data_IF_825917485588
#
_entry.id   IF_825917485588
#
_cell.length_a   1.000
_cell.length_b   1.000
_cell.length_c   1.000
_cell.angle_alpha   90.00
_cell.angle_beta   90.00
_cell.angle_gamma   90.00
#
_symmetry.space_group_name_H-M   'P 1'
#
loop_
_entity.id
_entity.type
_entity.pdbx_description
1 polymer ?
#
# COMPACT_ATOMS: atom_id res chain seq x y z
N UNK A 1 -20.10 -22.87 -36.94
CA UNK A 1 -19.45 -24.17 -36.16
C UNK A 1 -17.78 -23.83 -36.05
N UNK A 2 -17.26 -23.96 -37.31
CA UNK A 2 -15.76 -23.81 -37.22
C UNK A 2 -15.43 -21.69 -36.54
N UNK A 3 -16.34 -20.59 -36.74
CA UNK A 3 -16.22 -19.62 -36.28
C UNK A 3 -16.34 -19.37 -34.91
N UNK A 4 -16.99 -19.71 -34.30
CA UNK A 4 -17.62 -20.18 -32.91
C UNK A 4 -16.61 -21.01 -31.87
N UNK A 5 -16.02 -21.88 -32.60
CA UNK A 5 -14.75 -22.76 -32.07
C UNK A 5 -13.36 -21.92 -31.74
N UNK A 6 -13.42 -20.95 -33.04
CA UNK A 6 -12.12 -20.37 -32.78
C UNK A 6 -12.18 -18.97 -31.65
N UNK A 7 -13.47 -18.13 -31.57
CA UNK A 7 -13.60 -17.38 -30.70
C UNK A 7 -13.66 -17.87 -28.95
N UNK A 8 -14.08 -19.29 -28.90
CA UNK A 8 -13.91 -19.61 -27.62
C UNK A 8 -12.47 -20.09 -27.31
N UNK A 9 -11.72 -20.51 -28.42
CA UNK A 9 -10.51 -20.63 -27.87
C UNK A 9 -9.70 -19.46 -27.88
N UNK A 10 -9.92 -18.46 -28.14
CA UNK A 10 -9.42 -17.17 -27.87
C UNK A 10 -9.63 -16.58 -26.46
N UNK A 11 -10.84 -16.76 -26.11
CA UNK A 11 -11.40 -16.47 -24.86
C UNK A 11 -10.88 -17.05 -23.87
N UNK A 12 -10.24 -18.33 -23.98
CA UNK A 12 -9.71 -19.77 -23.13
C UNK A 12 -8.34 -19.11 -23.06
N UNK A 13 -7.37 -18.52 -24.23
CA UNK A 13 -6.35 -18.76 -23.62
C UNK A 13 -6.39 -16.99 -23.23
N UNK A 14 -7.08 -15.73 -23.13
CA UNK A 14 -6.81 -14.68 -22.36
C UNK A 14 -7.42 -14.71 -21.37
N UNK A 15 -8.16 -15.92 -20.95
CA UNK A 15 -8.54 -16.30 -19.79
C UNK A 15 -7.53 -16.99 -18.73
N UNK A 16 -6.69 -17.76 -19.86
CA UNK A 16 -5.14 -18.06 -19.23
C UNK A 16 -4.48 -17.64 -18.87
N UNK A 17 -4.07 -16.45 -19.48
CA UNK A 17 -2.93 -15.70 -19.84
C UNK A 17 -3.12 -14.61 -18.42
N UNK A 18 -4.76 -14.05 -18.20
CA UNK A 18 -4.99 -13.28 -16.95
C UNK A 18 -4.64 -14.07 -16.34
N UNK A 19 -4.93 -15.27 -15.89
CA UNK A 19 -4.56 -16.61 -14.76
C UNK A 19 -3.25 -15.85 -14.48
N UNK A 20 -2.69 -16.61 -15.12
CA UNK A 20 -0.75 -16.77 -14.93
C UNK A 20 -0.22 -15.29 -14.51
N UNK A 21 -0.61 -14.21 -14.94
CA UNK A 21 -0.53 -13.10 -14.69
C UNK A 21 -0.83 -12.54 -13.01
N UNK A 22 -1.48 -13.32 -12.54
CA UNK A 22 -2.42 -12.58 -11.57
C UNK A 22 -1.94 -14.39 -10.50
N UNK A 23 -1.06 -14.89 -11.08
CA UNK A 23 -0.59 -16.15 -9.71
C UNK A 23 0.69 -15.43 -9.90
N UNK A 24 1.98 -15.07 -11.27
CA UNK A 24 2.79 -14.44 -10.59
C UNK A 24 3.17 -12.90 -10.04
N UNK A 25 1.50 -11.85 -10.08
CA UNK A 25 1.75 -11.19 -9.12
C UNK A 25 1.76 -11.48 -7.23
N UNK A 26 1.08 -12.77 -7.11
CA UNK A 26 0.92 -13.11 -5.60
C UNK A 26 1.87 -13.78 -5.65
N UNK A 27 2.86 -14.50 -6.40
CA UNK A 27 4.03 -15.10 -6.15
C UNK A 27 5.23 -13.86 -5.90
N UNK A 28 4.98 -12.92 -6.60
CA UNK A 28 5.86 -11.76 -6.26
C UNK A 28 5.64 -10.80 -5.05
N UNK A 29 4.55 -10.66 -5.07
CA UNK A 29 4.16 -10.18 -3.24
C UNK A 29 4.19 -11.53 -2.34
N UNK A 30 4.37 -12.27 -2.32
CA UNK A 30 4.63 -13.80 -1.22
C UNK A 30 6.22 -13.67 -0.97
N UNK A 31 7.00 -13.48 -2.30
CA UNK A 31 8.32 -13.90 -2.11
C UNK A 31 9.16 -12.08 -1.51
N UNK A 32 8.29 -11.28 -1.76
CA UNK A 32 8.19 -9.74 -0.81
C UNK A 32 8.15 -9.98 0.49
N UNK A 33 6.71 -10.42 0.97
CA UNK A 33 6.77 -11.30 2.48
C UNK A 33 7.61 -11.88 3.06
N UNK A 34 8.23 -12.99 2.04
CA UNK A 34 8.92 -14.01 2.64
C UNK A 34 10.63 -13.42 2.93
N UNK A 35 10.83 -12.01 2.21
CA UNK A 35 12.02 -11.61 2.37
C UNK A 35 12.94 -12.00 3.68
N UNK A 36 14.45 -12.13 3.69
CA UNK A 36 15.37 -11.90 4.89
C UNK A 36 15.16 -10.82 5.87
N UNK A 37 15.13 -10.48 6.67
CA UNK A 37 15.44 -9.46 7.43
C UNK A 37 16.54 -8.39 8.07
N UNK A 38 17.17 -8.16 6.50
CA UNK A 38 18.34 -7.16 6.01
C UNK A 38 17.47 -5.72 5.57
N UNK A 39 17.54 -5.09 6.38
CA UNK A 39 17.62 -3.36 5.89
C UNK A 39 18.61 -2.89 6.05
N UNK A 40 19.14 -2.02 5.01
CA UNK A 40 20.56 -1.24 5.22
C UNK A 40 19.87 -0.18 5.70
N UNK A 41 19.57 0.34 6.67
CA UNK A 41 19.30 1.55 7.71
C UNK A 41 20.11 2.68 6.97
N UNK A 42 19.86 3.45 6.08
CA UNK A 42 20.50 5.07 6.37
C UNK A 42 19.76 6.27 6.46
N UNK A 43 20.07 7.02 6.20
CA UNK A 43 19.08 8.55 6.28
C UNK A 43 18.72 9.18 4.98
N UNK A 44 17.63 8.68 4.92
CA UNK A 44 16.68 8.59 3.64
C UNK A 44 16.14 9.93 3.66
N UNK A 45 15.93 11.22 2.41
CA UNK A 45 15.20 12.15 2.73
C UNK A 45 13.86 11.72 2.36
N UNK A 46 12.66 11.98 3.11
CA UNK A 46 11.18 11.03 2.96
C UNK A 46 10.49 11.34 1.73
N UNK A 47 10.67 12.92 1.29
CA UNK A 47 9.90 13.23 0.28
C UNK A 47 10.75 12.89 -0.85
N UNK A 48 11.73 12.44 -0.93
CA UNK A 48 11.96 11.94 -2.36
C UNK A 48 11.17 10.56 -2.63
N UNK A 49 11.27 9.49 -1.68
CA UNK A 49 10.65 8.78 -1.48
C UNK A 49 9.06 8.41 -1.68
N UNK A 50 8.48 9.34 -1.72
CA UNK A 50 7.12 10.00 -1.70
C UNK A 50 6.74 10.28 -3.30
N UNK A 51 7.81 11.22 -3.89
CA UNK A 51 7.73 11.64 -5.16
C UNK A 51 8.29 10.39 -5.80
N UNK A 52 9.16 10.00 -5.51
CA UNK A 52 9.48 8.63 -6.59
C UNK A 52 8.28 7.33 -6.47
N UNK A 53 7.52 7.02 -5.63
CA UNK A 53 6.36 6.44 -5.50
C UNK A 53 5.42 7.12 -6.37
N UNK A 54 5.19 9.04 -6.15
CA UNK A 54 3.70 9.05 -6.80
C UNK A 54 3.81 8.84 -8.26
N UNK A 55 5.16 9.18 -8.49
CA UNK A 55 6.08 9.39 -10.12
C UNK A 55 5.52 7.50 -10.40
N UNK A 56 5.93 6.79 -9.65
CA UNK A 56 4.77 5.22 -10.46
C UNK A 56 3.69 4.94 -10.54
N UNK A 57 2.55 5.49 -9.34
CA UNK A 57 1.58 5.49 -9.83
C UNK A 57 0.77 6.22 -10.65
N UNK A 58 0.79 5.95 -11.76
CA UNK A 58 0.34 6.97 -13.36
C UNK A 58 -1.20 7.02 -12.86
N UNK A 59 -1.10 8.19 -12.66
CA UNK A 59 -2.98 8.75 -12.51
C UNK A 59 -3.47 8.71 -13.88
N UNK A 60 -4.04 7.56 -13.69
CA UNK A 60 -5.67 7.45 -14.98
C UNK A 60 -6.57 8.54 -14.49
N UNK A 61 -6.57 9.46 -13.88
CA UNK A 61 -7.74 10.23 -13.05
C UNK A 61 -8.78 9.71 -12.29
N UNK A 62 -8.17 8.31 -11.82
CA UNK A 62 -8.84 7.97 -10.79
C UNK A 62 -8.38 8.15 -9.21
N UNK A 63 -7.31 8.82 -9.06
CA UNK A 63 -6.90 8.78 -7.84
C UNK A 63 -6.81 10.42 -7.65
N UNK A 64 -7.17 10.92 -6.60
CA UNK A 64 -6.31 11.97 -6.06
C UNK A 64 -5.51 12.39 -4.78
N UNK A 65 -4.09 12.70 -4.80
CA UNK A 65 -3.53 12.94 -3.80
C UNK A 65 -3.39 13.96 -3.16
N UNK A 66 -2.91 13.83 -1.94
CA UNK A 66 -2.70 15.38 -0.95
C UNK A 66 -1.76 15.60 -0.08
N UNK A 67 -0.94 16.13 -0.28
CA UNK A 67 0.57 16.30 0.08
C UNK A 67 0.73 17.41 1.29
N UNK A 68 0.74 16.74 2.79
CA UNK A 68 1.32 17.37 3.75
C UNK A 68 2.24 17.44 4.65
N UNK A 69 3.54 17.16 3.72
CA UNK A 69 5.00 16.79 4.17
C UNK A 69 5.97 17.64 4.71
N UNK A 70 6.39 17.86 5.89
CA UNK A 70 7.27 18.74 6.19
C UNK A 70 8.70 18.79 5.31
N UNK A 71 8.99 19.98 4.68
CA UNK A 71 10.58 19.81 3.88
C UNK A 71 11.58 19.56 5.00
N UNK A 72 12.50 18.87 3.93
CA UNK A 72 13.76 18.55 4.76
C UNK A 72 13.52 17.24 6.00
N UNK A 73 12.40 16.49 5.48
CA UNK A 73 12.10 15.42 7.09
C UNK A 73 12.91 14.22 6.56
N UNK A 74 13.99 13.81 7.20
CA UNK A 74 14.88 12.30 6.93
C UNK A 74 14.44 11.67 8.32
N UNK A 75 14.72 10.36 7.73
CA UNK A 75 14.16 8.96 8.28
C UNK A 75 15.35 8.01 8.34
N UNK A 76 15.61 7.14 9.28
CA UNK A 76 16.43 6.03 8.81
C UNK A 76 15.79 5.34 8.90
N UNK A 77 15.67 4.84 7.38
CA UNK A 77 15.49 3.32 6.76
C UNK A 77 16.18 3.15 5.26
N UNK A 78 15.47 1.75 5.01
CA UNK A 78 16.09 1.73 3.75
C UNK A 78 14.94 2.06 2.58
N UNK A 79 15.59 2.66 1.45
CA UNK A 79 14.92 3.53 0.47
C UNK A 79 14.11 2.51 0.02
N UNK A 80 14.54 1.22 -0.91
CA UNK A 80 13.82 0.38 -1.59
C UNK A 80 12.48 -0.13 -0.47
N UNK A 81 12.89 -0.55 0.31
CA UNK A 81 11.96 -0.63 1.42
C UNK A 81 10.42 0.15 1.67
N UNK A 82 10.90 1.06 2.02
CA UNK A 82 10.14 2.77 2.03
C UNK A 82 9.58 2.72 0.72
N UNK A 83 9.91 2.79 -0.60
CA UNK A 83 9.38 3.11 -1.24
C UNK A 83 8.02 1.60 -1.56
N UNK A 84 8.61 1.01 -1.61
CA UNK A 84 7.62 -0.84 -1.50
C UNK A 84 6.70 -0.03 -0.14
N UNK A 85 6.90 -0.06 1.01
CA UNK A 85 5.62 0.37 2.17
C UNK A 85 4.85 1.74 1.64
N UNK A 86 5.25 2.52 0.85
CA UNK A 86 4.00 3.51 0.18
C UNK A 86 3.41 3.06 -0.65
N UNK A 87 4.59 2.30 -1.71
CA UNK A 87 3.35 1.44 -2.90
C UNK A 87 2.02 0.68 -2.40
N UNK A 88 2.45 -0.07 -1.70
CA UNK A 88 1.31 -0.71 -1.04
C UNK A 88 0.14 0.10 -0.31
N UNK A 89 0.45 0.80 0.30
CA UNK A 89 -0.45 1.90 1.48
C UNK A 89 -1.75 2.61 -0.03
N UNK A 90 -0.42 2.65 -0.51
CA UNK A 90 -1.02 4.29 -1.99
C UNK A 90 -2.15 3.10 -3.01
N UNK A 91 -1.56 1.83 -3.35
CA UNK A 91 -2.01 0.74 -4.02
C UNK A 91 -3.64 0.38 -2.99
N UNK A 92 -3.54 0.43 -1.58
CA UNK A 92 -4.33 -0.38 -0.77
C UNK A 92 -5.63 0.91 -1.36
N UNK A 93 -4.98 2.04 -1.00
CA UNK A 93 -5.89 3.28 -0.67
C UNK A 93 -6.69 3.61 -2.26
N UNK A 94 -5.96 3.25 -3.55
CA UNK A 94 -6.52 3.07 -4.74
C UNK A 94 -7.54 2.02 -4.69
N UNK A 95 -7.56 0.98 -4.36
CA UNK A 95 -7.93 0.11 -4.60
C UNK A 95 -9.95 -0.01 -3.68
N UNK A 96 -9.46 0.50 -2.17
CA UNK A 96 -10.26 0.24 -1.19
C UNK A 96 -11.28 1.80 -1.14
N UNK A 97 -10.52 2.79 -1.36
CA UNK A 97 -10.14 3.96 -0.16
C UNK A 97 -11.14 5.08 -1.80
N UNK A 98 -12.14 4.17 -2.41
CA UNK A 98 -13.12 4.88 -3.24
C UNK A 98 -14.43 5.68 -2.69
N UNK A 99 -14.69 7.36 -2.78
CA UNK A 99 -15.44 7.29 -1.86
C UNK A 99 -16.76 6.97 -2.59
N UNK A 100 -17.79 6.50 -1.79
CA UNK A 100 -19.41 6.04 -2.99
C UNK A 100 -19.72 6.97 -3.83
N UNK A 101 -19.47 8.17 -3.77
CA UNK A 101 -20.34 9.65 -3.87
C UNK A 101 -19.32 9.95 -5.64
N UNK A 102 -18.21 10.15 -5.03
CA UNK A 102 -17.22 10.21 -6.39
C UNK A 102 -16.38 9.07 -7.47
N UNK A 103 -16.80 8.03 -6.79
CA UNK A 103 -15.84 6.50 -7.36
C UNK A 103 -14.56 6.73 -7.44
N UNK A 104 -14.04 8.28 -6.97
CA UNK A 104 -12.65 8.34 -6.79
C UNK A 104 -11.97 8.62 -5.69
N UNK A 105 -10.70 7.94 -5.83
CA UNK A 105 -9.94 7.65 -4.30
C UNK A 105 -9.09 8.62 -3.68
N UNK A 106 -9.35 9.11 -2.64
CA UNK A 106 -8.85 10.64 -2.65
C UNK A 106 -7.93 9.74 -1.15
N UNK A 107 -6.44 10.28 -1.19
CA UNK A 107 -5.14 9.75 -0.29
C UNK A 107 -4.96 10.93 0.16
N UNK A 108 -4.60 11.29 1.33
CA UNK A 108 -3.77 12.32 2.25
C UNK A 108 -2.46 11.51 2.76
N UNK A 109 -1.54 12.19 2.47
CA UNK A 109 0.04 11.37 2.98
C UNK A 109 0.31 12.83 3.74
N UNK A 110 0.47 12.65 4.91
CA UNK A 110 1.08 13.78 6.10
C UNK A 110 2.38 12.86 6.32
N UNK A 111 3.42 13.41 7.23
CA UNK A 111 4.43 13.81 7.77
C UNK A 111 4.48 14.86 8.62
N UNK A 112 4.99 14.51 9.65
CA UNK A 112 6.04 15.84 10.48
C UNK A 112 6.46 14.75 11.80
N UNK A 113 7.17 15.97 11.78
CA UNK A 113 8.57 15.34 13.34
C UNK A 113 7.85 15.30 14.45
N UNK A 114 8.22 14.40 15.68
CA UNK A 114 7.87 14.64 16.80
C UNK A 114 8.74 13.53 17.17
N UNK A 115 9.67 14.72 18.37
CA UNK A 115 10.96 14.36 19.21
C UNK A 115 12.22 13.52 17.85
N UNK A 116 12.59 12.41 18.50
CA UNK A 116 13.59 11.46 17.64
C UNK A 116 12.48 10.85 16.80
N UNK A 117 11.37 11.09 16.48
CA UNK A 117 10.63 10.33 15.45
C UNK A 117 9.88 11.19 14.31
N UNK A 118 9.63 10.32 13.15
CA UNK A 118 9.10 10.82 12.38
C UNK A 118 7.54 10.34 12.18
N UNK A 119 6.35 11.38 12.09
CA UNK A 119 4.90 10.10 12.14
C UNK A 119 4.43 10.52 10.72
N UNK A 120 4.28 9.58 9.69
CA UNK A 120 4.28 9.09 8.39
C UNK A 120 2.75 8.63 8.81
N UNK A 121 1.74 9.63 7.70
CA UNK A 121 0.12 9.21 7.82
C UNK A 121 -0.41 8.73 6.42
N UNK A 122 -0.71 7.94 5.93
CA UNK A 122 -1.21 7.79 4.71
C UNK A 122 -2.76 7.32 4.95
N UNK A 123 -3.73 8.09 4.14
CA UNK A 123 -5.29 8.08 4.90
C UNK A 123 -6.07 7.75 3.74
N UNK A 124 -7.03 7.25 3.26
CA UNK A 124 -7.83 7.02 2.38
C UNK A 124 -9.33 7.82 2.62
N UNK A 125 -10.14 7.84 1.98
CA UNK A 125 -11.56 8.74 2.60
C UNK A 125 -12.89 7.95 2.13
N UNK A 126 -12.05 6.40 1.85
CA UNK A 126 -13.68 5.34 1.72
C UNK A 126 -14.29 5.23 2.83
N UNK A 127 -14.62 4.09 2.92
CA UNK A 127 -15.86 3.50 4.34
C UNK A 127 -15.01 2.98 4.79
N UNK A 128 -14.03 2.90 5.38
CA UNK A 128 -13.29 2.13 6.27
C UNK A 128 -13.60 0.98 6.22
N UNK A 129 -13.19 0.31 7.60
CA UNK A 129 -13.64 -1.12 8.15
C UNK A 129 -14.27 -1.27 9.32
N UNK A 130 -14.84 -2.68 9.12
CA UNK A 130 -15.01 -2.68 10.96
C UNK A 130 -14.06 -2.90 11.53
N UNK A 131 -14.49 -2.09 12.99
CA UNK A 131 -13.28 -2.45 13.76
C UNK A 131 -12.64 -3.45 14.66
N UNK A 132 -13.71 -4.37 14.57
CA UNK A 132 -13.01 -5.94 14.53
C UNK A 132 -12.55 -6.42 13.54
N UNK A 133 -12.33 -6.08 12.66
CA UNK A 133 -11.38 -6.55 11.39
C UNK A 133 -9.93 -5.89 11.72
N UNK A 134 -9.68 -4.65 11.98
CA UNK A 134 -8.72 -3.88 11.98
C UNK A 134 -7.45 -4.49 12.35
N UNK A 135 -7.40 -5.61 13.37
CA UNK A 135 -6.27 -6.33 13.74
C UNK A 135 -5.87 -7.58 13.15
N UNK A 136 -6.57 -7.93 12.15
CA UNK A 136 -6.42 -8.78 11.54
C UNK A 136 -6.36 -8.44 9.75
N UNK A 137 -6.14 -6.71 9.64
CA UNK A 137 -5.90 -6.69 8.06
C UNK A 137 -4.71 -6.90 7.93
N UNK A 138 -3.35 -7.08 9.01
CA UNK A 138 -2.14 -6.93 9.18
C UNK A 138 -1.97 -8.52 8.61
N UNK A 139 -2.45 -9.57 9.06
CA UNK A 139 -2.24 -10.73 8.85
C UNK A 139 -2.57 -10.86 7.64
N UNK A 140 -1.38 -12.45 7.35
CA UNK A 140 -1.05 -12.56 5.67
C UNK A 140 -2.31 -12.78 5.12
N UNK A 141 -2.72 -12.68 4.18
CA UNK A 141 -3.66 -13.42 3.30
C UNK A 141 -5.18 -12.97 3.85
N UNK A 142 -5.34 -12.28 4.60
CA UNK A 142 -6.54 -12.10 4.99
C UNK A 142 -7.14 -10.84 4.60
N UNK A 143 -8.21 -11.13 4.05
CA UNK A 143 -9.35 -10.23 3.14
C UNK A 143 -10.65 -9.93 3.77
N UNK A 144 -10.99 -8.86 3.98
CA UNK A 144 -12.71 -8.34 4.25
C UNK A 144 -13.52 -8.86 3.39
N UNK A 145 -14.52 -8.86 3.68
CA UNK A 145 -15.59 -9.48 3.08
C UNK A 145 -15.79 -7.97 1.87
N UNK A 146 -15.63 -7.43 1.80
CA UNK A 146 -15.53 -6.41 0.53
C UNK A 146 -14.40 -6.76 -0.04
N UNK A 147 -13.58 -7.06 0.14
CA UNK A 147 -12.41 -7.36 -0.80
C UNK A 147 -12.45 -8.73 -1.55
N UNK A 148 -13.45 -9.48 -0.79
CA UNK A 148 -14.15 -10.75 -1.46
C UNK A 148 -14.34 -11.06 -2.92
N UNK A 149 -15.57 -10.11 -3.16
CA UNK A 149 -15.91 -9.84 -4.68
C UNK A 149 -15.13 -8.80 -5.44
N UNK A 150 -13.87 -8.53 -4.90
CA UNK A 150 -12.47 -7.92 -5.70
C UNK A 150 -12.14 -8.94 -6.30
N UNK A 151 -12.29 -9.32 -7.28
CA UNK A 151 -11.05 -10.72 -7.67
C UNK A 151 -9.83 -10.58 -8.01
N UNK A 152 -9.25 -9.17 -6.61
CA UNK A 152 -8.13 -9.14 -7.68
C UNK A 152 -6.95 -8.62 -5.87
N UNK A 153 -5.95 -9.59 -5.38
CA UNK A 153 -5.53 -8.96 -4.70
C UNK A 153 -4.82 -10.13 -3.67
N UNK A 154 -3.69 -10.22 -3.28
CA UNK A 154 -3.36 -11.62 -3.03
C UNK A 154 -3.62 -11.89 -0.98
N UNK A 155 -4.51 -10.58 -0.37
CA UNK A 155 -4.35 -9.98 0.91
C UNK A 155 -2.93 -10.09 1.70
N UNK A 156 -1.59 -9.51 1.14
CA UNK A 156 -0.04 -9.42 1.54
C UNK A 156 -0.10 -7.88 1.70
N UNK A 157 -0.51 -6.79 0.81
CA UNK A 157 -0.15 -6.06 0.74
C UNK A 157 0.60 -5.00 2.32
N UNK A 158 -0.89 -5.42 3.41
CA UNK A 158 -0.51 -4.86 4.69
C UNK A 158 0.20 -5.62 5.98
N UNK A 159 0.17 -6.44 5.26
CA UNK A 159 1.07 -7.74 6.33
C UNK A 159 2.87 -7.01 5.51
N UNK A 160 2.67 -7.29 4.44
CA UNK A 160 4.05 -6.80 3.73
C UNK A 160 4.42 -5.26 4.74
N UNK A 161 3.88 -4.72 4.56
CA UNK A 161 3.84 -2.94 5.19
C UNK A 161 4.31 -2.97 6.90
N UNK A 162 3.81 -3.94 7.37
CA UNK A 162 3.40 -4.09 9.04
C UNK A 162 5.08 -4.36 9.39
N UNK A 163 5.38 -5.99 8.64
CA UNK A 163 6.39 -6.16 8.14
C UNK A 163 8.07 -5.80 8.44
N UNK A 164 8.05 -4.75 7.04
CA UNK A 164 8.96 -4.30 6.82
C UNK A 164 9.32 -2.93 7.44
N UNK A 165 7.91 -1.87 8.08
CA UNK A 165 8.22 -0.88 8.98
C UNK A 165 8.89 -1.53 10.40
N UNK A 166 8.59 -3.16 10.41
CA UNK A 166 9.56 -3.14 11.84
C UNK A 166 10.46 -3.96 11.73
N UNK A 167 11.21 -4.14 10.55
CA UNK A 167 12.44 -4.28 9.90
C UNK A 167 12.78 -3.34 10.34
N UNK A 168 12.71 -1.78 9.86
CA UNK A 168 13.22 -0.78 9.94
C UNK A 168 13.29 0.19 11.40
N UNK A 169 12.73 -1.32 12.40
CA UNK A 169 12.55 -0.38 13.85
C UNK A 169 11.93 0.70 13.98
N UNK A 170 10.65 0.95 13.10
CA UNK A 170 9.61 0.97 13.23
C UNK A 170 8.26 0.70 14.09
N UNK A 171 7.60 1.43 14.18
CA UNK A 171 6.29 0.81 14.12
C UNK A 171 5.06 1.40 12.91
N UNK A 172 4.05 0.79 13.12
CA UNK A 172 2.68 0.50 12.04
C UNK A 172 1.50 0.21 13.07
N UNK A 173 0.56 0.75 12.31
CA UNK A 173 -0.60 0.93 12.85
C UNK A 173 -2.09 1.40 11.77
N UNK A 174 -2.76 0.76 12.47
CA UNK A 174 -3.91 0.99 11.04
C UNK A 174 -5.49 1.33 12.34
N UNK A 175 -6.20 2.47 11.80
CA UNK A 175 -7.19 3.17 12.42
C UNK A 175 -8.25 3.90 11.55
N UNK A 176 -10.03 3.08 11.78
CA UNK A 176 -10.61 4.26 11.04
C UNK A 176 -10.95 5.75 11.09
N UNK A 177 -11.15 6.64 10.58
CA UNK A 177 -10.73 7.82 10.90
C UNK A 177 -12.49 8.43 10.95
N UNK A 178 -12.34 9.55 11.87
CA UNK A 178 -14.13 9.84 12.17
C UNK A 178 -14.67 10.26 11.30
N UNK A 179 -14.18 11.04 10.43
CA UNK A 179 -14.63 10.97 9.01
C UNK A 179 -14.88 10.24 7.62
N UNK A 180 -14.93 9.02 8.03
CA UNK A 180 -14.96 7.81 6.92
C UNK A 180 -13.22 7.41 6.32
N UNK A 181 -13.00 6.31 6.18
CA UNK A 181 -11.51 6.14 5.70
C UNK A 181 -10.65 5.50 6.49
N UNK A 182 -9.93 4.25 6.03
CA UNK A 182 -8.80 4.17 7.21
C UNK A 182 -7.42 4.97 7.00
N UNK A 183 -7.12 5.19 7.79
CA UNK A 183 -5.42 5.67 8.23
C UNK A 183 -4.23 4.14 8.33
N UNK A 184 -3.67 4.57 7.81
CA UNK A 184 -2.14 4.08 8.57
C UNK A 184 -0.85 4.67 8.83
N UNK A 185 -0.80 4.78 9.99
CA UNK A 185 0.18 5.31 11.09
C UNK A 185 1.34 4.36 10.68
N UNK A 186 2.54 5.14 10.46
CA UNK A 186 4.09 4.84 10.22
C UNK A 186 4.42 5.96 11.46
N UNK A 187 5.32 4.98 12.34
CA UNK A 187 6.61 5.91 13.34
C UNK A 187 7.83 5.16 13.04
N UNK A 188 8.94 6.11 11.99
CA UNK A 188 10.54 5.54 11.93
C UNK A 188 10.83 7.10 12.43
N UNK A 189 12.35 5.86 12.70
CA UNK A 189 13.30 7.08 13.59
C UNK A 189 13.64 8.38 12.90
N UNK A 190 14.45 9.19 13.45
CA UNK A 190 14.96 10.23 12.73
C UNK A 190 16.71 9.76 12.47
N UNK A 191 17.60 10.35 11.50
CA UNK A 191 19.12 10.10 12.04
C UNK A 191 19.35 10.85 13.46
N UNK A 192 20.52 10.23 13.93
CA UNK A 192 20.63 11.20 15.07
C UNK A 192 21.69 12.27 14.28
N UNK A 193 21.53 13.27 14.77
CA UNK A 193 22.62 14.24 14.71
C UNK A 193 23.96 13.80 15.12
N UNK A 194 24.73 13.92 14.04
CA UNK A 194 26.28 13.96 13.90
C UNK A 194 26.51 14.99 14.39
#
# INVERSE_FOLDING_TARGET
LETEMGVADIDARDHMASDIEQLDAIIDKFLDYARPDHAELKPVLLNDVIESCLYAVQDNGEMRIRLDVAKNLYVLADEVELTRVLSNLVENARRYGKTPETGIATVDIAAKPRGDWVLLKVRDHGMGVAVEMLPNLIKPFFRGDAARTAATGAGLGLAIVDKTVQRMGGIFALANTTSGGLAAHIKLQKPKKT
#
